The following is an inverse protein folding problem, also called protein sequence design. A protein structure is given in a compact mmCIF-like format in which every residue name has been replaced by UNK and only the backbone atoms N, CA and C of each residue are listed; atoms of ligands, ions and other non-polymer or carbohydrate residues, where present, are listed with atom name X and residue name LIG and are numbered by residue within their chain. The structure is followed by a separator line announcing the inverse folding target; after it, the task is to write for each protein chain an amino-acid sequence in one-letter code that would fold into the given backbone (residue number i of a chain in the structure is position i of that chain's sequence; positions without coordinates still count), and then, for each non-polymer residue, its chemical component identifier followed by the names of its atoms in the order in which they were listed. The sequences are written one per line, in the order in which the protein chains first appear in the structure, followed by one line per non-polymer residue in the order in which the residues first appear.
data_IF_873732581089
#
_entry.id   IF_873732581089
#
_cell.length_a   1.000
_cell.length_b   1.000
_cell.length_c   1.000
_cell.angle_alpha   90.00
_cell.angle_beta   90.00
_cell.angle_gamma   90.00
#
_symmetry.space_group_name_H-M   'P 1'
#
loop_
_entity.id
_entity.type
_entity.pdbx_description
1 polymer ?
#
# COMPACT_ATOMS: atom_id res chain seq x y z
N UNK A 1 -47.69 9.44 -67.47
CA UNK A 1 -47.40 9.00 -68.67
C UNK A 1 -47.46 7.78 -68.20
N UNK A 2 -48.45 6.70 -68.38
CA UNK A 2 -49.01 5.46 -69.38
C UNK A 2 -47.81 4.75 -69.32
N UNK A 3 -47.87 3.53 -69.32
CA UNK A 3 -48.63 2.15 -69.57
C UNK A 3 -47.84 1.11 -68.74
N UNK A 4 -48.48 0.26 -68.03
CA UNK A 4 -48.97 -1.10 -68.33
C UNK A 4 -47.55 -2.37 -69.40
N UNK A 5 -47.99 -3.24 -69.04
CA UNK A 5 -48.94 -4.43 -68.68
C UNK A 5 -48.01 -6.09 -68.23
N UNK A 6 -48.38 -6.61 -67.33
CA UNK A 6 -48.70 -7.97 -67.44
C UNK A 6 -48.00 -8.65 -68.29
N UNK A 7 -47.62 -10.40 -67.75
CA UNK A 7 -48.31 -11.31 -68.24
C UNK A 7 -47.69 -12.58 -67.09
N UNK A 8 -48.63 -13.38 -67.32
CA UNK A 8 -48.93 -14.52 -66.03
C UNK A 8 -48.12 -16.03 -67.10
N UNK A 9 -47.24 -16.16 -66.67
CA UNK A 9 -48.02 -17.91 -66.82
C UNK A 9 -47.58 -19.08 -65.46
N UNK A 10 -48.69 -19.43 -65.13
CA UNK A 10 -49.22 -20.85 -64.54
C UNK A 10 -48.36 -22.45 -65.32
N UNK A 11 -48.58 -23.46 -64.76
CA UNK A 11 -48.38 -24.95 -64.41
C UNK A 11 -46.88 -25.34 -64.01
N UNK A 12 -46.35 -26.44 -62.71
CA UNK A 12 -47.37 -27.76 -62.89
C UNK A 12 -46.92 -28.24 -61.59
N UNK A 13 -47.54 -28.97 -60.90
CA UNK A 13 -47.14 -29.97 -59.67
C UNK A 13 -46.30 -30.96 -60.50
N UNK A 14 -45.40 -31.76 -59.99
CA UNK A 14 -45.85 -32.91 -59.22
C UNK A 14 -44.88 -33.42 -58.41
N UNK A 15 -45.06 -34.51 -57.47
CA UNK A 15 -44.21 -34.28 -55.98
C UNK A 15 -43.43 -35.84 -56.66
N UNK A 16 -41.68 -35.72 -55.52
CA UNK A 16 -41.24 -36.67 -55.67
C UNK A 16 -40.67 -37.23 -53.97
N UNK A 17 -41.27 -37.87 -53.27
CA UNK A 17 -40.93 -38.81 -52.52
C UNK A 17 -39.61 -39.60 -52.73
N UNK A 18 -38.55 -40.02 -52.03
CA UNK A 18 -37.33 -40.84 -51.86
C UNK A 18 -36.49 -40.28 -50.81
N UNK A 19 -36.64 -40.89 -49.85
CA UNK A 19 -35.72 -42.05 -49.33
C UNK A 19 -34.69 -40.70 -48.63
N UNK A 20 -35.06 -40.94 -47.20
CA UNK A 20 -34.76 -40.92 -45.71
C UNK A 20 -33.23 -41.45 -45.45
N UNK A 21 -32.23 -41.27 -45.69
CA UNK A 21 -30.68 -42.03 -45.18
C UNK A 21 -30.62 -41.49 -44.01
N UNK A 22 -30.42 -41.91 -42.78
CA UNK A 22 -30.09 -41.51 -41.57
C UNK A 22 -28.68 -41.61 -41.60
N UNK A 23 -27.95 -40.87 -41.99
CA UNK A 23 -26.48 -40.96 -41.34
C UNK A 23 -26.59 -40.07 -40.05
N UNK A 24 -26.43 -40.99 -38.82
CA UNK A 24 -25.68 -40.17 -37.91
C UNK A 24 -24.41 -39.94 -38.12
N UNK A 25 -24.34 -38.86 -38.06
CA UNK A 25 -22.85 -38.32 -38.00
C UNK A 25 -22.55 -38.38 -36.30
N UNK A 26 -22.22 -38.95 -35.34
CA UNK A 26 -21.29 -39.12 -34.24
C UNK A 26 -20.60 -37.80 -34.23
N UNK A 27 -20.78 -36.75 -34.30
CA UNK A 27 -20.06 -35.76 -34.17
C UNK A 27 -19.51 -35.80 -32.64
N UNK A 28 -18.45 -36.00 -32.29
CA UNK A 28 -17.39 -36.04 -30.97
C UNK A 28 -17.11 -34.80 -30.87
N UNK A 29 -17.85 -34.37 -29.62
CA UNK A 29 -17.92 -33.20 -28.93
C UNK A 29 -16.19 -33.78 -28.44
N UNK A 30 -15.36 -33.70 -29.62
CA UNK A 30 -13.82 -33.14 -28.96
C UNK A 30 -14.06 -31.73 -28.04
N UNK A 31 -13.84 -32.28 -27.29
CA UNK A 31 -13.71 -30.81 -25.96
C UNK A 31 -12.23 -30.84 -26.02
N UNK A 32 -11.74 -29.66 -26.20
CA UNK A 32 -10.08 -29.20 -26.61
C UNK A 32 -10.32 -29.60 -24.63
N UNK A 33 -9.35 -30.85 -24.66
CA UNK A 33 -8.79 -30.59 -23.08
C UNK A 33 -7.86 -29.60 -22.39
N UNK A 34 -8.36 -28.93 -21.66
CA UNK A 34 -7.67 -27.45 -21.09
C UNK A 34 -8.03 -26.35 -20.94
N UNK A 35 -9.00 -25.93 -20.28
CA UNK A 35 -9.32 -24.93 -19.64
C UNK A 35 -9.85 -25.47 -18.27
N UNK A 36 -8.48 -26.07 -17.06
CA UNK A 36 -8.63 -26.02 -15.90
C UNK A 36 -9.07 -24.99 -15.70
N UNK A 37 -9.85 -24.44 -15.09
CA UNK A 37 -10.68 -23.49 -14.39
C UNK A 37 -9.88 -22.53 -13.89
N UNK A 38 -8.36 -22.02 -14.60
CA UNK A 38 -7.63 -21.02 -13.75
C UNK A 38 -8.13 -19.95 -12.74
N UNK A 39 -7.45 -19.91 -12.02
CA UNK A 39 -7.91 -18.54 -11.64
C UNK A 39 -7.98 -17.38 -12.19
N UNK A 40 -9.37 -16.04 -12.15
CA UNK A 40 -9.31 -15.41 -13.18
C UNK A 40 -10.10 -14.34 -12.31
N UNK A 41 -10.20 -13.13 -12.59
CA UNK A 41 -10.61 -11.74 -12.02
C UNK A 41 -9.89 -10.32 -12.12
N UNK A 42 -10.74 -9.33 -11.35
CA UNK A 42 -9.82 -8.55 -11.78
C UNK A 42 -10.10 -7.87 -10.35
N UNK A 43 -9.50 -7.05 -9.79
CA UNK A 43 -9.26 -6.20 -8.63
C UNK A 43 -8.18 -4.68 -8.74
N UNK A 44 -8.52 -3.94 -7.33
CA UNK A 44 -8.12 -2.52 -7.60
C UNK A 44 -7.57 -2.68 -5.96
N UNK A 45 -5.95 -2.10 -5.86
CA UNK A 45 -5.58 -2.44 -4.96
C UNK A 45 -5.30 -1.01 -4.73
N UNK A 46 -6.20 0.06 -3.79
CA UNK A 46 -6.01 1.71 -3.48
C UNK A 46 -4.93 2.03 -2.35
N UNK A 47 -4.11 2.72 -2.50
CA UNK A 47 -3.63 3.80 -0.65
C UNK A 47 -2.47 3.68 -0.07
N UNK A 48 -1.97 3.42 0.75
CA UNK A 48 -0.43 3.88 0.88
C UNK A 48 0.66 3.41 -0.22
N UNK A 49 1.24 5.07 -0.32
CA UNK A 49 2.46 4.89 -1.05
C UNK A 49 3.73 4.06 -0.29
N UNK A 50 3.71 4.10 0.73
CA UNK A 50 4.48 3.03 1.76
C UNK A 50 3.97 1.64 1.57
N UNK A 51 3.03 1.29 0.77
CA UNK A 51 2.98 -0.15 0.69
C UNK A 51 3.05 -0.68 -0.60
N UNK A 52 2.78 0.62 -1.57
CA UNK A 52 2.34 0.41 -3.20
C UNK A 52 3.65 -0.32 -3.63
N UNK A 53 5.15 -0.27 -3.40
CA UNK A 53 6.25 -0.84 -3.80
C UNK A 53 5.86 -2.57 -3.89
N UNK A 54 5.85 -2.93 -2.59
CA UNK A 54 5.39 -4.27 -2.44
C UNK A 54 4.35 -5.00 -3.22
N UNK A 55 3.03 -4.52 -2.88
CA UNK A 55 1.84 -4.74 -3.41
C UNK A 55 2.15 -4.66 -5.13
N UNK A 56 2.86 -4.12 -5.75
CA UNK A 56 3.24 -3.95 -7.01
C UNK A 56 4.02 -5.23 -7.50
N UNK A 57 4.91 -5.38 -6.46
CA UNK A 57 5.94 -7.01 -6.64
C UNK A 57 5.18 -8.07 -6.56
N UNK A 58 4.15 -8.15 -5.71
CA UNK A 58 3.01 -9.16 -5.67
C UNK A 58 2.02 -9.42 -6.55
N UNK A 59 1.60 -8.16 -7.20
CA UNK A 59 0.77 -7.72 -8.19
C UNK A 59 1.19 -8.36 -9.30
N UNK A 60 2.25 -8.27 -10.17
CA UNK A 60 3.05 -8.80 -10.79
C UNK A 60 3.40 -10.18 -11.02
N UNK A 61 4.17 -10.56 -9.45
CA UNK A 61 4.18 -12.34 -9.96
C UNK A 61 3.15 -12.73 -9.23
N UNK A 62 2.22 -12.23 -9.24
CA UNK A 62 0.67 -13.08 -9.03
C UNK A 62 -0.17 -13.18 -10.42
N UNK A 63 0.44 -12.02 -11.31
CA UNK A 63 -0.30 -12.26 -12.68
C UNK A 63 0.54 -13.01 -13.32
N UNK A 64 1.91 -13.34 -13.13
CA UNK A 64 2.20 -14.07 -14.09
C UNK A 64 2.03 -15.86 -13.60
N UNK A 65 1.53 -16.00 -12.48
CA UNK A 65 1.01 -17.18 -12.31
C UNK A 65 0.21 -17.54 -12.27
N UNK A 66 -0.71 -16.60 -13.06
CA UNK A 66 -2.40 -16.97 -12.87
C UNK A 66 -2.54 -15.35 -14.41
N UNK A 67 -2.16 -15.63 -15.24
CA UNK A 67 -2.46 -14.97 -16.91
C UNK A 67 -3.82 -14.92 -16.86
N UNK A 68 -4.82 -14.86 -16.04
CA UNK A 68 -6.26 -14.48 -16.35
C UNK A 68 -7.09 -13.61 -15.10
N UNK A 69 -5.63 -13.25 -14.16
CA UNK A 69 -6.18 -12.02 -13.32
C UNK A 69 -5.54 -10.38 -13.42
N UNK A 70 -5.93 -10.10 -13.25
CA UNK A 70 -5.93 -8.15 -13.31
C UNK A 70 -5.94 -7.79 -12.13
N UNK A 71 -5.09 -6.94 -12.02
CA UNK A 71 -4.50 -6.45 -10.57
C UNK A 71 -4.29 -5.36 -10.54
N UNK A 72 -4.60 -4.04 -10.43
CA UNK A 72 -4.08 -2.55 -10.19
C UNK A 72 -4.06 -1.68 -9.14
N UNK A 73 -2.57 -1.53 -9.25
CA UNK A 73 -1.88 -0.88 -7.81
C UNK A 73 -1.91 0.69 -7.87
N UNK A 74 -2.35 1.30 -7.09
CA UNK A 74 -2.13 2.74 -6.75
C UNK A 74 -1.76 3.42 -4.99
N UNK A 75 -0.71 4.06 -5.08
CA UNK A 75 -0.57 4.84 -3.82
C UNK A 75 -0.61 6.24 -3.62
N UNK A 76 -2.12 6.76 -3.60
CA UNK A 76 -2.21 8.02 -3.70
C UNK A 76 -2.74 8.51 -1.34
N UNK A 77 -2.16 7.52 -0.87
CA UNK A 77 -2.35 7.21 0.48
C UNK A 77 -3.16 6.80 1.49
N UNK A 78 -2.75 6.19 2.38
CA UNK A 78 -3.90 5.27 3.58
C UNK A 78 -5.03 6.12 3.46
N UNK A 79 -5.20 7.18 3.40
CA UNK A 79 -6.77 8.07 3.56
C UNK A 79 -7.62 8.20 2.18
N UNK A 80 -6.71 7.84 1.17
CA UNK A 80 -7.61 7.72 0.07
C UNK A 80 -7.96 6.20 -0.13
N UNK A 81 -7.26 5.15 0.17
CA UNK A 81 -7.75 4.44 -0.03
C UNK A 81 -8.78 3.19 0.75
N UNK A 82 -8.66 4.04 2.31
CA UNK A 82 -9.55 3.87 3.25
C UNK A 82 -11.42 4.48 2.85
N UNK A 83 -10.95 5.51 2.22
CA UNK A 83 -12.08 6.17 1.70
C UNK A 83 -12.66 5.61 0.32
N UNK A 84 -11.80 4.98 -0.60
CA UNK A 84 -12.25 4.57 -1.91
C UNK A 84 -12.54 2.85 -1.50
N UNK A 85 -11.99 2.12 -0.27
CA UNK A 85 -13.20 0.93 0.25
C UNK A 85 -14.29 1.28 0.76
N UNK A 86 -14.55 2.23 1.49
CA UNK A 86 -15.62 2.78 1.90
C UNK A 86 -16.70 3.21 1.15
N UNK A 87 -16.43 4.16 -0.05
CA UNK A 87 -16.90 4.08 -1.35
C UNK A 87 -17.42 2.88 -1.88
N UNK A 88 -16.93 1.73 -2.07
CA UNK A 88 -16.76 0.50 -2.88
C UNK A 88 -16.22 0.79 -4.44
N UNK A 89 -14.98 1.60 -4.29
CA UNK A 89 -14.31 2.18 -5.60
C UNK A 89 -12.70 1.36 -5.46
N UNK A 90 -13.08 0.37 -4.43
CA UNK A 90 -11.79 -0.58 -4.66
C UNK A 90 -12.14 -1.74 -4.07
N UNK A 91 -11.40 -2.94 -4.12
CA UNK A 91 -11.27 -3.65 -3.37
C UNK A 91 -10.78 -4.51 -2.40
N UNK A 92 -9.53 -3.99 -2.78
CA UNK A 92 -8.62 -3.94 -1.70
C UNK A 92 -7.90 -2.23 -0.85
N UNK A 93 -8.11 -1.94 0.22
CA UNK A 93 -7.14 -0.46 0.63
C UNK A 93 -6.04 -1.49 1.34
N UNK A 94 -4.97 -0.54 0.70
CA UNK A 94 -3.87 -0.45 1.50
C UNK A 94 -2.96 0.49 2.39
N UNK A 95 -2.50 0.18 3.95
CA UNK A 95 -2.48 1.18 4.48
C UNK A 95 -1.63 0.83 5.74
N UNK A 96 -0.42 2.11 6.01
CA UNK A 96 0.45 1.89 6.94
C UNK A 96 0.19 2.79 7.99
N UNK A 97 -1.46 2.72 8.22
CA UNK A 97 -1.99 2.99 9.64
C UNK A 97 -3.19 2.02 9.88
N UNK A 98 -3.59 1.75 11.02
CA UNK A 98 -4.84 1.10 11.66
C UNK A 98 -5.81 2.04 11.04
N UNK A 99 -7.11 2.06 10.39
CA UNK A 99 -8.33 2.90 10.61
C UNK A 99 -8.38 3.54 11.67
N UNK A 100 -9.28 4.98 11.52
CA UNK A 100 -9.40 5.17 12.87
C UNK A 100 -11.03 4.66 13.07
N UNK A 101 -11.42 5.32 14.21
CA UNK A 101 -13.05 4.92 15.14
C UNK A 101 -13.94 5.61 13.75
N UNK A 102 -13.72 6.95 13.94
CA UNK A 102 -14.30 7.44 12.72
C UNK A 102 -14.58 6.58 11.41
N UNK A 103 -13.64 6.42 10.66
CA UNK A 103 -13.27 6.05 9.36
C UNK A 103 -14.08 4.29 9.52
N UNK A 104 -13.90 3.71 10.45
CA UNK A 104 -15.15 2.37 10.70
C UNK A 104 -16.15 2.73 10.68
N UNK A 105 -16.54 3.73 11.62
CA UNK A 105 -17.95 4.17 11.81
C UNK A 105 -18.53 4.23 10.36
N UNK A 106 -17.98 5.18 9.74
CA UNK A 106 -18.26 5.62 8.39
C UNK A 106 -18.69 4.45 7.46
N UNK A 107 -17.75 3.55 7.45
CA UNK A 107 -17.55 2.22 6.65
C UNK A 107 -18.74 1.07 6.94
N UNK A 108 -19.27 0.98 8.27
CA UNK A 108 -20.26 0.58 8.95
C UNK A 108 -21.46 1.24 8.45
N UNK A 109 -21.40 2.58 8.65
CA UNK A 109 -22.38 3.38 8.09
C UNK A 109 -23.22 3.22 6.77
N UNK A 110 -22.51 2.64 5.66
CA UNK A 110 -22.28 2.61 4.60
C UNK A 110 -22.49 0.86 3.74
N UNK A 111 -22.59 0.31 4.64
CA UNK A 111 -22.67 -1.40 4.94
C UNK A 111 -21.18 -2.08 4.59
N UNK A 112 -20.29 -1.17 4.63
CA UNK A 112 -18.88 -1.79 4.52
C UNK A 112 -18.34 -2.15 5.49
N UNK A 113 -17.96 -3.74 5.76
CA UNK A 113 -17.27 -4.31 7.11
C UNK A 113 -16.11 -4.55 7.09
N UNK A 114 -14.58 -3.67 7.42
CA UNK A 114 -13.49 -3.59 7.65
C UNK A 114 -13.39 -4.65 7.90
N UNK A 115 -12.37 -5.46 7.52
CA UNK A 115 -12.09 -6.84 7.45
C UNK A 115 -10.41 -6.86 7.57
N UNK A 116 -9.45 -6.15 8.40
CA UNK A 116 -8.11 -6.15 8.76
C UNK A 116 -7.34 -7.61 8.63
N UNK A 117 -6.24 -7.25 7.49
CA UNK A 117 -5.24 -7.92 7.16
C UNK A 117 -3.81 -7.29 7.28
N UNK A 118 -2.91 -7.57 8.32
CA UNK A 118 -1.51 -7.66 8.15
C UNK A 118 -0.82 -8.23 7.52
N UNK A 119 -0.02 -7.59 6.72
CA UNK A 119 1.00 -8.12 5.30
C UNK A 119 1.89 -8.16 5.22
N UNK A 120 2.45 -7.34 6.51
CA UNK A 120 4.44 -6.73 6.73
C UNK A 120 4.12 -5.64 8.13
N UNK A 121 5.51 -5.75 8.17
CA UNK A 121 6.06 -4.39 9.05
C UNK A 121 6.58 -4.02 8.86
N UNK A 122 7.17 -2.28 9.17
CA UNK A 122 7.40 -1.35 8.66
C UNK A 122 8.20 -1.13 9.64
N UNK A 123 9.83 -0.93 9.99
CA UNK A 123 10.18 0.07 10.60
C UNK A 123 10.30 1.60 9.82
N UNK A 124 9.72 2.65 10.57
CA UNK A 124 9.33 3.97 10.38
C UNK A 124 10.60 4.55 10.25
N UNK A 125 11.88 4.43 9.81
CA UNK A 125 12.79 5.06 9.79
C UNK A 125 12.99 6.80 10.21
N UNK A 126 13.77 7.42 10.61
CA UNK A 126 14.51 8.59 10.50
C UNK A 126 15.86 8.58 9.79
N UNK A 127 15.70 10.00 8.83
CA UNK A 127 17.02 9.78 7.72
C UNK A 127 17.57 11.13 7.44
N UNK A 128 18.61 12.02 7.54
CA UNK A 128 19.65 12.84 7.54
C UNK A 128 20.30 12.99 6.00
N UNK A 129 20.99 14.06 5.50
CA UNK A 129 21.65 14.12 4.85
C UNK A 129 23.10 13.54 6.05
N UNK A 130 24.09 12.08 4.86
CA UNK A 130 25.28 11.73 4.91
C UNK A 130 26.17 12.38 6.03
N UNK A 131 25.98 13.96 5.54
CA UNK A 131 26.90 15.31 5.98
C UNK A 131 26.69 16.03 7.41
N UNK A 132 25.16 15.34 7.79
CA UNK A 132 24.85 15.90 9.25
C UNK A 132 25.56 15.20 10.37
N UNK A 133 26.20 15.18 11.35
CA UNK A 133 26.91 14.96 12.36
C UNK A 133 26.19 14.15 13.00
N UNK A 134 24.73 14.40 13.32
CA UNK A 134 23.59 13.85 15.13
C UNK A 134 23.68 12.39 13.67
N UNK A 135 23.79 11.24 15.07
CA UNK A 135 23.39 9.94 14.66
C UNK A 135 22.88 9.50 15.56
N UNK A 136 21.56 10.08 16.63
CA UNK A 136 20.60 9.90 17.50
C UNK A 136 19.66 10.74 17.77
N UNK A 137 18.47 10.49 17.76
CA UNK A 137 17.66 11.35 18.59
C UNK A 137 16.47 10.78 19.61
N UNK A 138 16.10 11.25 20.84
CA UNK A 138 14.83 10.68 21.17
C UNK A 138 13.88 11.09 20.50
N UNK A 139 12.42 9.80 20.78
CA UNK A 139 11.48 10.68 20.19
C UNK A 139 11.15 12.06 20.78
N UNK A 140 11.41 12.37 21.81
CA UNK A 140 11.09 13.82 22.43
C UNK A 140 11.68 15.15 21.72
N UNK A 141 13.10 14.41 21.38
CA UNK A 141 13.86 15.59 20.62
C UNK A 141 13.15 15.88 18.92
N UNK A 142 12.63 14.50 18.49
CA UNK A 142 11.75 14.56 17.09
C UNK A 142 10.59 14.77 17.22
N UNK A 143 10.18 15.22 18.43
CA UNK A 143 8.49 15.50 18.44
C UNK A 143 9.27 17.09 18.32
N UNK A 144 10.05 17.59 19.14
CA UNK A 144 10.71 19.17 19.07
C UNK A 144 10.68 19.59 17.95
N UNK A 145 11.57 18.63 17.22
CA UNK A 145 12.01 19.47 16.12
C UNK A 145 10.79 19.53 14.89
N UNK A 146 9.52 18.14 15.08
CA UNK A 146 8.29 18.44 14.14
C UNK A 146 7.14 19.45 14.69
N UNK A 147 7.38 20.25 15.43
CA UNK A 147 6.74 20.91 16.42
C UNK A 147 7.58 22.45 16.34
N UNK A 148 8.62 22.68 15.70
CA UNK A 148 9.46 23.98 15.73
C UNK A 148 9.86 24.18 17.22
N UNK A 149 10.02 23.55 17.98
CA UNK A 149 10.46 24.00 19.46
C UNK A 149 11.77 24.12 19.43
N UNK A 150 12.74 23.08 18.31
CA UNK A 150 13.73 22.94 18.19
C UNK A 150 14.04 22.89 16.36
N UNK A 151 14.71 24.37 16.15
CA UNK A 151 14.90 24.63 14.87
C UNK A 151 15.84 24.66 14.18
N UNK A 152 17.20 24.56 14.96
CA UNK A 152 18.40 24.49 14.70
C UNK A 152 19.51 23.33 15.21
N UNK A 153 20.02 22.38 14.52
CA UNK A 153 20.54 20.92 14.89
C UNK A 153 21.36 21.58 15.93
N UNK A 154 22.56 22.30 16.30
CA UNK A 154 23.41 22.72 17.30
C UNK A 154 22.19 22.30 18.65
N UNK A 155 20.88 22.32 18.58
CA UNK A 155 20.36 22.12 19.66
C UNK A 155 20.29 20.45 20.30
N UNK A 156 20.66 20.25 19.13
CA UNK A 156 20.38 18.62 19.23
C UNK A 156 21.56 17.34 18.97
N UNK A 157 22.87 18.77 18.87
CA UNK A 157 24.69 18.18 19.29
C UNK A 157 25.09 18.68 17.47
N UNK A 158 24.29 18.57 16.65
CA UNK A 158 24.56 19.24 15.06
C UNK A 158 25.35 20.33 14.77
N UNK A 159 25.58 20.80 13.44
CA UNK A 159 26.27 21.89 13.11
C UNK A 159 25.35 23.23 13.49
N UNK A 160 25.96 24.24 13.30
CA UNK A 160 25.23 25.57 13.92
C UNK A 160 24.10 25.81 12.62
N UNK A 161 23.37 25.46 12.00
CA UNK A 161 22.83 25.06 11.09
C UNK A 161 20.89 24.65 11.21
N UNK A 162 20.27 25.90 10.74
CA UNK A 162 18.71 25.76 10.20
C UNK A 162 18.22 24.01 10.47
N UNK A 163 16.95 23.69 10.91
CA UNK A 163 16.58 22.43 10.79
C UNK A 163 15.26 22.42 9.65
N UNK A 164 15.90 21.54 8.62
CA UNK A 164 14.83 21.89 7.90
C UNK A 164 13.69 20.28 7.60
N UNK A 165 13.03 20.46 8.27
CA UNK A 165 11.81 19.59 8.75
C UNK A 165 11.37 18.57 7.63
N UNK A 166 10.83 17.65 7.09
CA UNK A 166 9.73 16.78 6.16
C UNK A 166 9.23 16.12 6.12
N UNK A 167 8.04 16.38 6.22
CA UNK A 167 6.78 15.46 6.43
C UNK A 167 5.75 15.08 5.28
N UNK A 168 4.88 14.17 5.39
CA UNK A 168 4.10 13.73 4.12
C UNK A 168 2.60 14.43 4.59
N UNK A 169 1.95 14.25 3.28
CA UNK A 169 0.61 15.03 3.38
C UNK A 169 0.11 14.15 4.12
N UNK A 170 -1.17 15.46 4.53
CA UNK A 170 -2.22 14.51 5.20
C UNK A 170 -3.17 13.64 5.07
N UNK A 171 -3.02 13.02 3.61
CA UNK A 171 -3.18 11.62 3.29
C UNK A 171 -2.76 10.35 3.52
N UNK A 172 -1.36 10.48 3.69
CA UNK A 172 -0.47 9.72 4.38
C UNK A 172 -1.03 8.88 5.37
N UNK A 173 -0.59 7.64 5.76
CA UNK A 173 -0.85 7.12 6.55
C UNK A 173 0.72 7.41 7.50
N UNK A 174 2.06 7.33 6.85
CA UNK A 174 3.19 7.53 7.06
C UNK A 174 2.83 8.83 8.13
N UNK A 175 2.25 9.91 7.61
CA UNK A 175 2.00 11.18 8.50
C UNK A 175 1.45 11.40 9.27
N UNK A 176 0.06 10.24 9.51
CA UNK A 176 -0.82 10.17 10.94
C UNK A 176 -0.14 9.15 11.88
N UNK A 177 0.50 8.46 11.42
CA UNK A 177 1.34 7.56 12.43
C UNK A 177 2.29 7.90 13.00
N UNK A 178 3.25 8.85 12.67
CA UNK A 178 4.28 9.85 12.81
C UNK A 178 3.92 10.84 13.52
N UNK A 179 2.51 11.51 13.42
CA UNK A 179 2.06 12.38 13.95
C UNK A 179 1.85 11.76 15.63
N UNK A 180 1.06 10.54 15.50
CA UNK A 180 1.00 10.16 16.98
C UNK A 180 1.63 9.27 17.74
N UNK A 181 2.66 8.44 17.15
CA UNK A 181 3.38 8.48 17.66
C UNK A 181 4.84 8.73 18.48
N UNK A 182 5.16 10.29 17.30
CA UNK A 182 6.37 10.99 17.42
C UNK A 182 5.71 12.12 18.31
N UNK A 183 5.62 12.59 17.06
CA UNK A 183 5.05 14.09 17.40
C UNK A 183 4.10 14.05 18.95
N UNK A 184 3.49 13.75 18.72
CA UNK A 184 2.18 13.47 20.31
C UNK A 184 2.80 12.08 21.17
N UNK A 185 4.18 11.49 21.30
CA UNK A 185 4.60 10.77 22.10
C UNK A 185 3.30 9.62 22.49
N UNK A 186 2.52 9.23 21.49
CA UNK A 186 1.75 8.36 21.97
C UNK A 186 2.71 6.88 22.89
N UNK A 187 1.89 6.60 24.18
CA UNK A 187 2.77 5.29 24.85
C UNK A 187 3.56 5.91 25.62
N UNK A 188 3.86 7.09 25.81
CA UNK A 188 4.74 7.84 26.43
C UNK A 188 4.16 8.34 27.39
N UNK A 189 4.98 8.41 28.38
CA UNK A 189 4.58 9.14 30.28
C UNK A 189 4.25 10.74 29.62
N UNK A 190 5.22 11.94 28.48
CA UNK A 190 4.34 12.78 27.91
C UNK A 190 3.84 12.66 27.01
N UNK A 191 2.90 12.06 26.76
CA UNK A 191 2.18 12.50 25.21
C UNK A 191 1.13 13.15 25.61
N UNK A 192 0.91 13.78 24.14
CA UNK A 192 0.01 15.15 24.59
C UNK A 192 -0.16 15.14 22.59
N UNK A 193 -1.63 14.40 22.82
CA UNK A 193 -2.91 14.45 21.87
C UNK A 193 -3.32 16.03 21.39
N UNK A 194 -2.74 17.01 21.80
CA UNK A 194 -2.99 18.38 21.23
C UNK A 194 -1.66 18.95 20.30
N UNK A 195 -0.67 18.37 20.45
CA UNK A 195 0.54 18.92 19.52
C UNK A 195 0.43 18.28 18.32
N UNK A 196 0.61 19.30 17.31
CA UNK A 196 0.54 19.50 15.84
C UNK A 196 1.81 19.88 15.10
N UNK A 197 2.06 19.57 13.91
CA UNK A 197 3.62 20.10 13.37
C UNK A 197 3.33 21.62 13.23
N UNK A 198 4.56 21.87 13.47
CA UNK A 198 4.93 23.67 13.52
C UNK A 198 5.05 23.97 11.80
N UNK A 199 4.48 25.22 12.03
CA UNK A 199 3.99 25.54 10.30
C UNK A 199 5.39 25.92 9.98
N UNK A 200 6.58 25.30 9.93
CA UNK A 200 8.05 25.52 9.39
C UNK A 200 8.18 24.28 8.48
N UNK A 201 7.18 23.22 8.98
CA UNK A 201 7.61 21.38 8.37
C UNK A 201 7.26 21.80 6.84
N UNK A 202 7.65 21.08 6.32
CA UNK A 202 7.25 20.79 4.73
C UNK A 202 6.67 19.83 4.34
N UNK A 203 5.03 19.47 3.68
CA UNK A 203 4.78 18.41 3.82
C UNK A 203 5.03 18.37 1.18
N UNK A 204 5.60 17.15 1.79
CA UNK A 204 5.74 16.38 0.25
C UNK A 204 4.71 15.53 0.31
N UNK A 205 3.93 15.06 -1.25
CA UNK A 205 3.45 14.27 -1.71
C UNK A 205 3.82 12.73 -1.36
N UNK A 206 5.09 12.59 -1.61
CA UNK A 206 5.67 11.03 -1.85
C UNK A 206 6.58 11.43 -0.94
N UNK A 207 6.92 9.58 -0.64
CA UNK A 207 7.93 9.22 0.07
C UNK A 207 9.37 9.46 -0.43
N UNK A 208 9.18 8.89 -1.93
CA UNK A 208 10.49 9.13 -2.60
C UNK A 208 11.13 10.61 -2.78
N UNK A 209 10.11 11.55 -2.81
CA UNK A 209 10.69 13.27 -2.97
C UNK A 209 11.11 13.56 -1.60
N UNK A 210 10.46 12.79 -0.71
CA UNK A 210 11.17 13.59 0.75
C UNK A 210 12.43 12.57 1.11
N UNK A 211 12.80 11.48 0.55
CA UNK A 211 13.84 10.87 0.86
C UNK A 211 15.24 11.97 0.08
N UNK A 212 14.69 12.08 -1.17
CA UNK A 212 15.68 12.99 -2.74
C UNK A 212 16.14 14.10 -1.71
N UNK A 213 15.25 14.57 -1.36
CA UNK A 213 15.25 15.62 -0.68
C UNK A 213 15.98 16.13 0.37
N UNK A 214 15.82 14.85 1.68
CA UNK A 214 17.39 14.84 2.36
C UNK A 214 18.77 14.34 1.52
N UNK A 215 18.72 13.30 0.45
CA UNK A 215 19.89 13.02 0.31
C UNK A 215 20.81 14.68 -0.58
N UNK A 216 19.72 15.58 -1.07
CA UNK A 216 20.40 16.94 -1.67
C UNK A 216 20.32 18.12 -0.33
N UNK A 217 19.71 17.98 0.52
CA UNK A 217 20.16 19.29 1.37
C UNK A 217 20.55 18.80 2.86
N UNK A 218 21.77 19.35 3.49
CA UNK A 218 22.74 18.84 4.41
C UNK A 218 21.47 19.03 5.67
N UNK A 219 20.82 19.96 5.46
CA UNK A 219 19.80 20.52 6.93
C UNK A 219 18.38 19.43 7.04
N UNK A 220 18.28 19.19 6.04
CA UNK A 220 16.94 18.25 6.25
C UNK A 220 17.03 16.92 7.21
N UNK A 221 15.68 16.36 7.62
CA UNK A 221 15.15 15.44 8.04
C UNK A 221 13.97 14.85 8.03
N UNK A 222 13.92 13.99 7.18
CA UNK A 222 12.77 13.24 7.28
C UNK A 222 12.61 11.87 7.45
N UNK A 223 10.93 10.85 7.64
CA UNK A 223 10.79 9.88 7.92
C UNK A 223 10.18 8.89 7.16
N UNK A 224 11.37 7.61 6.48
CA UNK A 224 10.24 6.94 5.36
C UNK A 224 10.06 5.83 5.66
N UNK A 225 9.39 4.97 5.13
CA UNK A 225 9.44 3.44 5.61
C UNK A 225 11.02 3.10 5.15
N UNK A 226 11.39 1.71 5.63
CA UNK A 226 12.92 1.53 5.70
C UNK A 226 13.14 0.81 4.09
N UNK A 227 11.92 0.60 3.80
CA UNK A 227 12.37 -0.56 2.12
C UNK A 227 12.50 1.12 1.36
N UNK A 228 12.35 2.38 1.90
CA UNK A 228 12.59 3.72 1.15
C UNK A 228 14.24 4.11 1.55
N UNK A 229 15.00 3.29 2.68
CA UNK A 229 16.28 3.49 2.54
C UNK A 229 17.31 3.20 1.62
N UNK A 230 17.85 4.59 1.36
CA UNK A 230 19.26 4.21 -0.13
C UNK A 230 20.26 4.77 0.38
N UNK A 231 21.39 4.26 0.44
CA UNK A 231 23.03 4.55 0.85
C UNK A 231 23.08 6.53 0.71
N UNK A 232 22.51 6.87 -0.17
CA UNK A 232 22.46 8.48 -0.10
C UNK A 232 22.08 9.59 1.06
N UNK A 233 21.47 8.38 2.10
CA UNK A 233 20.73 8.86 3.44
C UNK A 233 21.52 8.31 4.12
N UNK A 234 21.32 8.80 5.24
CA UNK A 234 22.07 8.55 6.61
C UNK A 234 20.63 8.22 7.81
N UNK A 235 20.51 6.67 8.21
CA UNK A 235 19.50 6.08 9.06
C UNK A 235 19.97 6.79 10.67
N UNK A 236 19.17 7.36 11.19
CA UNK A 236 19.51 7.76 12.52
C UNK A 236 18.71 6.93 13.79
N UNK A 237 19.68 6.56 15.12
CA UNK A 237 18.84 5.69 15.95
C UNK A 237 18.22 6.09 16.57
N UNK A 238 17.45 6.05 17.28
CA UNK A 238 16.08 6.49 17.67
C UNK A 238 16.37 5.54 19.50
N UNK A 239 15.68 6.88 20.47
CA UNK A 239 15.77 6.55 21.99
C UNK A 239 14.37 6.89 21.74
N UNK A 240 13.82 5.41 22.53
CA UNK A 240 12.36 5.95 23.29
C UNK A 240 12.53 7.19 24.11
N UNK A 241 13.33 7.11 25.22
CA UNK A 241 13.37 8.20 26.36
C UNK A 241 15.06 8.73 26.36
N UNK A 242 15.57 9.57 26.55
CA UNK A 242 17.09 9.87 26.96
C UNK A 242 17.83 8.51 27.69
N UNK A 243 17.04 7.93 28.60
CA UNK A 243 17.28 7.00 29.47
C UNK A 243 17.70 5.39 28.92
N UNK A 244 16.96 5.25 27.53
CA UNK A 244 17.19 4.61 26.32
C UNK A 244 18.46 4.10 25.73
N UNK A 245 18.46 2.67 25.35
CA UNK A 245 19.59 2.34 24.31
C UNK A 245 19.15 2.99 23.15
N UNK A 246 19.98 3.58 22.05
CA UNK A 246 19.61 3.90 20.16
C UNK A 246 19.74 2.98 19.57
N UNK A 247 19.00 2.67 19.32
CA UNK A 247 17.97 1.40 18.23
C UNK A 247 18.26 2.00 16.81
N UNK A 248 18.80 1.83 15.73
CA UNK A 248 18.91 1.62 14.48
C UNK A 248 17.61 1.26 14.35
N UNK A 249 16.85 1.96 13.29
CA UNK A 249 15.74 0.52 11.89
C UNK A 249 16.57 0.02 11.58
N UNK A 250 16.18 -1.10 11.50
CA UNK A 250 16.29 -2.82 10.61
C UNK A 250 15.15 -3.58 10.71
N UNK A 251 15.55 -4.66 9.79
CA UNK A 251 14.50 -6.15 9.81
C UNK A 251 14.49 -6.24 11.45
N UNK A 252 15.51 -6.72 12.08
CA UNK A 252 15.80 -7.53 13.34
C UNK A 252 14.95 -6.68 14.30
N UNK A 253 15.98 -5.45 14.40
CA UNK A 253 15.25 -4.50 15.27
C UNK A 253 13.61 -4.14 15.47
N UNK A 254 13.12 -4.58 14.19
CA UNK A 254 11.78 -4.11 13.94
C UNK A 254 11.60 -5.87 14.45
N UNK A 255 11.27 -6.44 14.25
CA UNK A 255 10.90 -8.32 14.36
C UNK A 255 11.24 -8.45 15.84
N UNK A 256 11.96 -8.09 16.57
CA UNK A 256 12.28 -8.16 18.15
C UNK A 256 11.52 -7.32 19.06
N UNK A 257 11.14 -6.52 18.16
CA UNK A 257 10.22 -5.33 18.96
C UNK A 257 11.45 -3.97 19.67
N UNK A 258 12.51 -4.14 19.48
CA UNK A 258 13.33 -2.98 20.18
C UNK A 258 13.28 -1.53 19.56
N UNK A 259 13.14 -1.57 18.28
CA UNK A 259 12.96 -0.44 17.55
C UNK A 259 11.55 0.10 17.97
N UNK A 260 11.60 1.80 18.31
CA UNK A 260 10.75 2.17 19.00
C UNK A 260 9.31 2.36 18.32
N UNK A 261 10.03 2.91 16.52
CA UNK A 261 9.06 3.37 15.80
C UNK A 261 8.63 2.36 14.71
N UNK A 262 8.12 1.21 15.00
CA UNK A 262 7.46 0.00 13.92
C UNK A 262 6.33 -0.04 13.97
N UNK A 263 5.43 -0.43 12.65
CA UNK A 263 4.23 -0.35 12.38
C UNK A 263 3.76 -1.38 11.52
N UNK A 264 2.39 -1.67 11.94
CA UNK A 264 1.34 -2.91 10.67
C UNK A 264 1.42 -2.15 9.47
N UNK A 265 2.16 -2.81 8.20
CA UNK A 265 1.12 -2.89 6.50
C UNK A 265 0.19 -3.15 6.86
N UNK A 266 -0.74 -3.15 6.41
CA UNK A 266 -1.86 -3.75 6.12
C UNK A 266 -2.38 -3.44 5.03
N UNK A 267 -3.41 -4.61 4.84
CA UNK A 267 -4.91 -4.80 3.57
C UNK A 267 -5.94 -4.58 4.60
N UNK A 268 -7.02 -3.93 4.29
CA UNK A 268 -8.33 -3.72 4.70
C UNK A 268 -9.47 -4.41 3.50
N UNK A 269 -9.70 -5.03 3.35
CA UNK A 269 -10.91 -5.48 2.50
C UNK A 269 -12.68 -5.43 3.15
N UNK A 270 -13.79 -5.65 2.20
CA UNK A 270 -15.37 -5.54 2.89
C UNK A 270 -15.33 -6.84 3.06
N UNK A 271 -15.92 -7.58 4.26
CA UNK A 271 -15.55 -8.67 4.83
C UNK A 271 -14.84 -9.35 4.63
N UNK A 272 -14.52 -10.98 5.40
CA UNK A 272 -13.36 -11.76 4.99
C UNK A 272 -13.07 -11.61 3.23
N UNK A 273 -11.95 -11.91 2.46
CA UNK A 273 -11.52 -11.92 1.52
C UNK A 273 -12.00 -13.28 0.83
N UNK A 274 -12.69 -13.45 -0.56
CA UNK A 274 -12.60 -14.56 -1.09
C UNK A 274 -12.49 -14.66 -2.66
N UNK A 275 -12.41 -15.93 -2.77
CA UNK A 275 -12.24 -15.75 -4.59
C UNK A 275 -11.19 -15.82 -5.04
N UNK A 276 -10.63 -14.69 -6.18
CA UNK A 276 -9.42 -14.04 -6.52
C UNK A 276 -8.46 -13.24 -5.51
N UNK A 277 -9.38 -12.31 -4.49
CA UNK A 277 -8.85 -11.30 -3.90
C UNK A 277 -8.00 -12.43 -2.61
N UNK A 278 -8.52 -13.85 -2.11
CA UNK A 278 -8.43 -14.37 -0.88
C UNK A 278 -7.06 -15.29 -1.37
N UNK A 279 -7.21 -16.06 -2.46
CA UNK A 279 -6.06 -16.35 -3.07
C UNK A 279 -4.64 -15.09 -3.49
N UNK A 280 -5.19 -14.16 -3.79
CA UNK A 280 -4.22 -13.35 -3.99
C UNK A 280 -3.28 -12.64 -2.57
N UNK A 281 -4.11 -12.84 -1.68
CA UNK A 281 -3.84 -12.09 0.12
C UNK A 281 -3.36 -13.66 0.78
N UNK A 282 -3.74 -14.74 0.29
CA UNK A 282 -3.04 -15.91 0.64
C UNK A 282 -1.29 -16.33 0.32
N UNK A 283 -1.27 -16.02 -1.33
CA UNK A 283 -0.26 -15.78 -2.21
C UNK A 283 0.96 -15.00 -1.21
N UNK A 284 0.35 -13.34 -0.96
CA UNK A 284 1.01 -12.07 -0.32
C UNK A 284 1.86 -12.80 1.28
N UNK A 285 0.80 -13.84 1.95
CA UNK A 285 1.29 -14.22 3.34
C UNK A 285 2.14 -15.76 3.25
N UNK A 286 1.97 -16.28 2.25
CA UNK A 286 3.07 -17.36 2.26
C UNK A 286 4.42 -17.00 2.10
N UNK A 287 5.13 -18.20 2.14
CA UNK A 287 6.39 -17.78 2.33
C UNK A 287 7.32 -16.92 1.19
N UNK A 288 7.22 -17.84 0.02
CA UNK A 288 7.29 -17.20 -1.25
C UNK A 288 7.11 -15.12 -0.99
N UNK A 289 6.14 -15.13 -0.71
CA UNK A 289 5.41 -14.00 -0.52
C UNK A 289 6.26 -13.11 0.23
N UNK A 290 6.48 -13.63 1.66
CA UNK A 290 6.90 -12.85 2.50
C UNK A 290 8.41 -12.92 2.03
N UNK A 291 9.11 -13.62 1.37
CA UNK A 291 10.65 -13.35 0.79
C UNK A 291 10.57 -12.23 0.19
N UNK A 292 9.15 -11.88 -0.48
CA UNK A 292 9.01 -10.79 -1.21
C UNK A 292 9.14 -9.40 -0.12
N UNK A 293 8.70 -9.20 0.95
CA UNK A 293 8.91 -8.30 1.71
C UNK A 293 9.96 -8.07 2.30
N UNK A 294 10.79 -9.61 2.77
CA UNK A 294 12.56 -9.01 2.81
C UNK A 294 13.20 -8.35 1.42
N UNK A 295 13.07 -8.82 0.66
CA UNK A 295 13.79 -8.01 -0.77
C UNK A 295 13.43 -6.69 -0.92
N UNK A 296 11.85 -6.16 -0.62
CA UNK A 296 12.07 -5.00 -0.53
C UNK A 296 12.16 -4.10 0.73
N UNK A 297 12.60 -4.67 1.47
CA UNK A 297 13.32 -4.19 2.73
C UNK A 297 12.45 -3.70 3.70
N UNK A 298 11.16 -4.48 3.71
CA UNK A 298 10.36 -4.54 4.79
C UNK A 298 10.53 -5.78 5.34
N UNK A 299 9.57 -5.92 6.98
CA UNK A 299 10.08 -6.70 7.88
C UNK A 299 8.63 -8.21 7.60
N UNK A 300 9.01 -9.21 7.65
CA UNK A 300 7.95 -9.95 7.40
C UNK A 300 7.71 -10.31 8.42
N UNK A 301 6.14 -10.87 8.48
CA UNK A 301 5.85 -11.56 9.60
C UNK A 301 6.32 -12.63 9.84
N UNK A 302 6.39 -13.09 11.07
CA UNK A 302 7.13 -13.75 12.30
C UNK A 302 6.17 -14.82 11.88
N UNK A 303 6.82 -16.19 11.27
CA UNK A 303 5.56 -17.59 10.95
C UNK A 303 6.76 -18.67 11.66
#
# INVERSE_FOLDING_TARGET
MRINLTTRRKWLMLPLTVLLVATIALIGCGGTPGDEGGLSGSFKIIGSNTVEPLSVVWAEEFMKMYPNVRIAVSGPGSGVGIAALIDGTTEVAQASREMKSTEIDQAKARGVDPYEIQIATDALSVIVNPSNPVSELTIAQLSAIYTDQITNWKEVGGNDAPVVAISRDTNSGTHVFFKEHVVQMKGLPTADKSLEYGPKVLFLPSTEEGASEVAKNPNAIFYPGLGYVTDEVKLLAIKKTADDPAILPSVETALDGTYPVARPLLYYTNGKPTGVIEAFIDYCLSLEGQQKVIEAGYVPLGK
#
